data_IF_605504136149
#
_entry.id   IF_605504136149
#
_cell.length_a   1.000
_cell.length_b   1.000
_cell.length_c   1.000
_cell.angle_alpha   90.00
_cell.angle_beta   90.00
_cell.angle_gamma   90.00
#
_symmetry.space_group_name_H-M   'P 1'
#
loop_
_entity.id
_entity.type
_entity.pdbx_description
1 polymer ?
#
# COMPACT_ATOMS: atom_id res chain seq x y z
N UNK A 1 -5.79 43.40 12.05
CA UNK A 1 -6.00 42.06 12.72
C UNK A 1 -4.77 41.02 13.01
N UNK A 2 -4.17 40.54 13.88
CA UNK A 2 -2.87 39.79 13.77
C UNK A 2 -3.66 38.29 13.15
N UNK A 3 -3.09 37.57 12.85
CA UNK A 3 -3.34 36.67 11.79
C UNK A 3 -2.91 35.41 13.08
N UNK A 4 -3.64 35.43 14.23
CA UNK A 4 -2.61 33.95 15.03
C UNK A 4 -2.41 33.02 13.74
N UNK A 5 -0.74 32.84 14.30
CA UNK A 5 -0.07 31.74 13.58
C UNK A 5 -0.78 30.78 13.93
N UNK A 6 -1.92 29.86 12.46
CA UNK A 6 -2.17 28.56 12.85
C UNK A 6 -1.22 27.41 13.34
N UNK A 7 -1.20 27.37 14.33
CA UNK A 7 -0.71 26.06 15.07
C UNK A 7 -0.99 24.94 14.35
N UNK A 8 -0.34 24.56 13.40
CA UNK A 8 -0.46 23.37 12.74
C UNK A 8 -0.27 21.94 13.56
N UNK A 9 -1.39 21.17 14.00
CA UNK A 9 -0.40 19.89 14.42
C UNK A 9 0.05 19.65 13.32
N UNK A 10 1.26 19.23 14.17
CA UNK A 10 2.41 17.41 13.28
C UNK A 10 1.83 16.59 12.64
N UNK A 11 2.13 16.33 11.51
CA UNK A 11 1.12 15.27 10.35
C UNK A 11 1.69 14.15 11.77
N UNK A 12 0.68 13.12 11.96
CA UNK A 12 0.84 11.56 12.45
C UNK A 12 2.23 11.04 12.21
N UNK A 13 3.37 10.22 13.01
CA UNK A 13 4.12 9.74 12.43
C UNK A 13 3.60 8.42 11.77
N UNK A 14 4.35 8.21 10.23
CA UNK A 14 4.01 6.95 9.90
C UNK A 14 5.62 5.91 9.79
N UNK A 15 5.36 4.62 10.07
CA UNK A 15 5.83 3.64 11.05
C UNK A 15 6.32 2.71 9.93
N UNK A 16 6.12 2.14 8.73
CA UNK A 16 6.03 1.55 7.69
C UNK A 16 5.35 0.15 7.77
N UNK A 17 4.19 0.60 8.36
CA UNK A 17 2.98 -0.58 8.73
C UNK A 17 2.57 -0.64 7.42
N UNK A 18 2.13 -1.86 6.93
CA UNK A 18 1.47 -2.55 5.41
C UNK A 18 -0.19 -1.73 5.97
N UNK A 19 -0.15 -0.70 6.10
CA UNK A 19 -1.87 -0.16 5.88
C UNK A 19 -1.73 1.23 4.67
N UNK A 20 -2.29 0.95 4.13
CA UNK A 20 -3.45 2.41 3.18
C UNK A 20 -3.59 3.28 3.89
N UNK A 21 -4.99 3.07 4.82
CA UNK A 21 -5.23 4.36 5.46
C UNK A 21 -4.23 4.99 6.15
N UNK A 22 -3.39 4.43 6.81
CA UNK A 22 -2.59 5.10 7.65
C UNK A 22 -1.25 5.93 6.77
N UNK A 23 -1.17 4.76 5.88
CA UNK A 23 -0.03 5.67 4.50
C UNK A 23 -1.34 7.04 4.40
N UNK A 24 -2.20 6.38 3.46
CA UNK A 24 -2.95 7.84 2.76
C UNK A 24 -3.59 9.08 4.00
N UNK A 25 -3.30 8.52 4.99
CA UNK A 25 -3.99 9.81 6.32
C UNK A 25 -2.22 10.13 6.48
N UNK A 26 -1.18 9.82 6.47
CA UNK A 26 0.18 9.98 6.20
C UNK A 26 0.51 11.28 5.15
N UNK A 27 0.45 10.77 4.05
CA UNK A 27 0.22 11.52 3.26
C UNK A 27 -0.32 12.92 2.32
N UNK A 28 -1.74 12.58 3.00
CA UNK A 28 -2.69 13.50 2.81
C UNK A 28 -2.55 14.77 3.77
N UNK A 29 -1.68 14.31 5.01
CA UNK A 29 -1.36 15.51 5.87
C UNK A 29 -0.07 16.07 5.94
N UNK A 30 1.14 15.33 4.89
CA UNK A 30 1.84 16.03 4.35
C UNK A 30 2.10 17.07 3.13
N UNK A 31 1.13 16.46 2.45
CA UNK A 31 0.44 17.09 1.34
C UNK A 31 -0.27 18.57 1.39
N UNK A 32 -1.49 18.50 2.68
CA UNK A 32 -1.93 19.52 3.40
C UNK A 32 -0.70 20.84 4.40
N UNK A 33 0.42 20.20 4.32
CA UNK A 33 0.99 21.06 4.97
C UNK A 33 2.33 21.89 4.50
N UNK A 34 2.14 20.91 3.00
CA UNK A 34 3.06 21.52 2.17
C UNK A 34 2.29 22.89 1.69
N UNK A 35 1.05 22.43 1.05
CA UNK A 35 0.15 23.68 0.89
C UNK A 35 -0.42 24.90 1.49
N UNK A 36 -0.14 24.65 2.85
CA UNK A 36 -0.34 25.56 3.55
C UNK A 36 0.85 26.62 3.99
N UNK A 37 2.37 26.12 4.00
CA UNK A 37 3.13 26.67 4.05
C UNK A 37 3.90 27.32 2.58
N UNK A 38 2.99 26.93 1.27
CA UNK A 38 3.24 27.41 0.23
C UNK A 38 4.64 27.09 -0.80
N UNK A 39 5.22 25.58 0.04
CA UNK A 39 6.38 24.93 -0.56
C UNK A 39 5.96 24.11 -1.09
N UNK A 40 5.26 24.40 -2.24
CA UNK A 40 4.70 23.69 -3.65
C UNK A 40 5.33 23.57 -4.83
N UNK A 41 5.31 22.20 -5.95
CA UNK A 41 6.24 22.36 -7.14
C UNK A 41 7.64 22.15 -7.15
N UNK A 42 7.90 21.38 -8.12
CA UNK A 42 8.82 20.35 -8.33
C UNK A 42 10.44 21.05 -7.81
N UNK A 43 10.44 22.53 -7.81
CA UNK A 43 11.83 22.69 -7.23
C UNK A 43 11.78 23.04 -5.83
N UNK A 44 11.23 22.37 -4.83
CA UNK A 44 10.78 22.07 -3.98
C UNK A 44 10.86 21.12 -3.35
N UNK A 45 11.43 19.80 -3.91
CA UNK A 45 11.12 18.22 -4.07
C UNK A 45 11.87 17.98 -3.05
N UNK A 46 13.55 18.60 -2.93
CA UNK A 46 14.37 18.32 -1.78
C UNK A 46 13.39 18.80 -0.36
N UNK A 47 13.00 19.67 -0.43
CA UNK A 47 12.21 19.98 0.80
C UNK A 47 10.94 19.44 1.18
N UNK A 48 10.44 18.95 -0.01
CA UNK A 48 9.23 18.09 0.55
C UNK A 48 9.46 16.65 1.16
N UNK A 49 10.59 16.30 0.34
CA UNK A 49 11.00 14.78 0.80
C UNK A 49 11.68 14.75 2.33
N UNK A 50 12.57 15.74 2.46
CA UNK A 50 13.01 16.33 3.84
C UNK A 50 12.34 16.43 5.13
N UNK A 51 10.95 17.26 4.66
CA UNK A 51 10.07 17.36 5.63
C UNK A 51 9.56 16.17 5.53
N UNK A 52 8.62 15.80 4.63
CA UNK A 52 8.40 13.97 5.04
C UNK A 52 9.12 13.09 5.69
N UNK A 53 10.33 12.70 5.69
CA UNK A 53 11.31 12.39 6.70
C UNK A 53 10.91 12.65 7.95
N UNK A 54 10.66 13.94 8.33
CA UNK A 54 10.70 14.32 9.67
C UNK A 54 9.82 13.86 10.20
N UNK A 55 8.39 13.51 9.53
CA UNK A 55 7.15 12.46 10.05
C UNK A 55 7.30 11.07 9.49
N UNK A 56 8.50 10.38 9.69
CA UNK A 56 8.48 9.20 9.93
C UNK A 56 8.79 8.64 11.12
N UNK A 57 9.03 7.26 11.38
CA UNK A 57 9.68 6.49 12.67
C UNK A 57 9.81 4.92 12.00
N UNK A 58 10.22 4.63 12.95
CA UNK A 58 10.37 2.90 12.52
C UNK A 58 10.92 2.24 11.32
N UNK A 59 10.63 1.39 10.83
CA UNK A 59 10.82 0.94 9.62
C UNK A 59 11.18 2.12 8.34
N UNK A 60 10.08 2.58 8.25
CA UNK A 60 9.60 3.75 7.33
C UNK A 60 10.99 4.62 7.41
N UNK A 61 11.69 5.16 8.55
CA UNK A 61 13.11 6.14 8.68
C UNK A 61 14.00 5.26 8.48
N UNK A 62 14.36 3.59 8.67
CA UNK A 62 15.48 2.78 8.28
C UNK A 62 15.58 2.55 6.80
N UNK A 63 14.24 2.76 6.04
CA UNK A 63 14.23 2.50 5.09
C UNK A 63 14.74 3.56 3.64
N UNK A 64 13.93 4.92 4.66
CA UNK A 64 14.80 6.39 4.41
C UNK A 64 16.29 6.67 4.20
N UNK A 65 16.40 6.08 5.13
CA UNK A 65 18.57 6.42 5.55
C UNK A 65 18.75 5.21 4.45
N UNK A 66 18.61 4.22 3.80
CA UNK A 66 18.98 3.19 3.30
C UNK A 66 19.09 3.56 2.04
N UNK A 67 18.08 3.85 1.59
CA UNK A 67 17.33 4.13 -0.15
C UNK A 67 17.21 5.61 -0.43
N UNK A 68 16.92 6.21 0.06
CA UNK A 68 16.85 8.16 -0.40
C UNK A 68 18.36 8.56 0.32
N UNK A 69 18.79 8.61 1.65
CA UNK A 69 19.99 9.28 1.97
C UNK A 69 21.21 8.35 1.82
N UNK A 70 21.14 7.48 1.13
CA UNK A 70 22.38 6.78 1.14
C UNK A 70 23.22 7.34 0.57
N UNK A 71 24.75 7.46 0.72
CA UNK A 71 25.49 7.58 -0.92
C UNK A 71 25.72 7.06 -1.52
N UNK A 72 25.15 5.82 -1.31
CA UNK A 72 25.34 4.54 -2.58
C UNK A 72 23.90 4.55 -3.06
N UNK A 73 23.51 5.80 -3.28
CA UNK A 73 21.66 5.67 -3.31
C UNK A 73 21.57 5.19 -5.08
N UNK A 74 21.07 4.51 -6.00
CA UNK A 74 20.97 4.28 -6.76
C UNK A 74 19.88 5.35 -7.51
N UNK A 75 18.97 6.28 -6.73
CA UNK A 75 18.26 7.29 -7.83
C UNK A 75 19.03 8.33 -6.27
N UNK A 76 19.58 9.57 -7.71
CA UNK A 76 19.79 10.66 -7.09
C UNK A 76 19.33 11.74 -7.18
N UNK A 77 18.22 11.92 -8.33
CA UNK A 77 17.06 12.94 -8.34
C UNK A 77 16.30 12.68 -8.02
N UNK A 78 15.65 12.26 -6.61
CA UNK A 78 14.53 12.09 -6.30
C UNK A 78 13.24 13.70 -6.55
N UNK A 79 12.18 13.28 -7.07
CA UNK A 79 11.00 14.08 -6.89
C UNK A 79 10.18 13.14 -5.97
N UNK A 80 9.25 14.12 -5.37
CA UNK A 80 8.44 13.73 -4.13
C UNK A 80 7.71 12.93 -4.80
N UNK A 81 7.06 13.22 -5.71
CA UNK A 81 6.17 11.78 -6.54
C UNK A 81 6.84 10.22 -6.19
N UNK A 82 7.90 10.40 -6.58
CA UNK A 82 8.63 9.24 -6.68
C UNK A 82 8.86 8.86 -5.14
N UNK A 83 9.63 9.43 -4.46
CA UNK A 83 9.80 8.77 -3.57
C UNK A 83 8.41 8.00 -2.53
N UNK A 84 7.06 9.15 -2.90
CA UNK A 84 6.04 8.27 -1.98
C UNK A 84 5.43 6.99 -2.81
N UNK A 85 5.75 7.31 -4.27
CA UNK A 85 5.19 5.85 -4.88
C UNK A 85 6.13 5.09 -4.87
N UNK A 86 7.49 5.12 -4.43
CA UNK A 86 8.51 4.01 -3.88
C UNK A 86 8.12 3.52 -2.51
N UNK A 87 7.97 4.47 -1.54
CA UNK A 87 7.28 4.13 -0.41
C UNK A 87 5.84 3.43 -0.74
N UNK A 88 5.09 3.68 -1.10
CA UNK A 88 4.21 3.30 -1.18
C UNK A 88 4.20 1.21 -1.91
N UNK A 89 5.05 1.23 -2.78
CA UNK A 89 5.53 -0.16 -3.00
C UNK A 89 5.92 -0.58 -2.27
N UNK A 90 7.15 -0.32 -1.23
CA UNK A 90 7.75 -0.73 0.06
C UNK A 90 6.91 -1.82 1.18
N UNK A 91 6.23 -0.74 1.18
CA UNK A 91 5.66 -1.13 2.49
C UNK A 91 3.96 -1.63 2.49
N UNK A 92 3.36 -0.81 1.45
CA UNK A 92 1.78 -1.07 1.14
C UNK A 92 1.69 -2.84 -0.05
N UNK A 93 1.65 -3.73 0.55
CA UNK A 93 1.66 -4.71 0.03
C UNK A 93 0.05 -5.16 -0.71
N UNK A 94 -0.06 -5.85 -1.50
CA UNK A 94 -1.42 -5.94 -1.86
C UNK A 94 -1.65 -7.49 -1.24
N UNK A 95 -1.07 -8.33 -0.75
CA UNK A 95 -1.57 -9.55 -0.23
C UNK A 95 -0.19 -9.53 1.05
N UNK A 96 -1.04 -9.35 2.35
CA UNK A 96 0.02 -10.10 3.28
C UNK A 96 -1.01 -11.03 3.99
N UNK A 97 -0.19 -12.18 4.64
CA UNK A 97 -0.03 -13.35 4.68
C UNK A 97 -0.78 -13.78 6.73
N UNK A 98 -0.74 -12.31 7.41
CA UNK A 98 -0.82 -12.09 8.40
C UNK A 98 -2.66 -11.59 8.27
N UNK A 99 -2.73 -10.81 7.72
CA UNK A 99 -4.11 -10.27 7.22
C UNK A 99 -5.01 -10.78 6.55
N UNK A 100 -4.27 -11.76 5.76
CA UNK A 100 -4.93 -13.47 4.92
C UNK A 100 -5.79 -12.66 3.84
N UNK A 101 -6.28 -13.74 2.96
CA UNK A 101 -6.70 -13.53 1.77
C UNK A 101 -8.51 -12.53 1.70
N UNK A 102 -9.05 -12.82 3.09
CA UNK A 102 -10.17 -11.80 2.99
C UNK A 102 -10.30 -10.26 3.12
N UNK A 103 -8.93 -10.47 4.09
CA UNK A 103 -8.54 -8.81 4.04
C UNK A 103 -7.94 -8.24 2.89
N UNK A 104 -7.55 -8.78 1.88
CA UNK A 104 -6.75 -8.28 0.73
C UNK A 104 -8.13 -8.06 0.07
N UNK A 105 -9.03 -8.92 -0.03
CA UNK A 105 -10.36 -8.94 -0.96
C UNK A 105 -10.75 -7.60 -0.91
N UNK A 106 -11.25 -7.34 0.80
CA UNK A 106 -11.95 -6.15 0.96
C UNK A 106 -10.96 -4.87 0.61
N UNK A 107 -9.67 -5.06 0.80
CA UNK A 107 -8.99 -4.01 0.32
C UNK A 107 -9.13 -3.53 -1.17
N UNK A 108 -8.63 -4.72 -2.14
CA UNK A 108 -9.20 -4.25 -3.35
C UNK A 108 -10.52 -4.09 -3.66
N UNK A 109 -11.66 -4.14 -3.19
CA UNK A 109 -13.42 -3.46 -3.23
C UNK A 109 -12.76 -1.85 -2.91
N UNK A 110 -12.04 -1.89 -1.12
CA UNK A 110 -11.63 -0.38 -1.19
C UNK A 110 -11.19 0.87 -1.90
N UNK A 111 -10.22 -0.08 -2.69
CA UNK A 111 -9.40 0.54 -3.71
C UNK A 111 -10.31 0.75 -5.13
N UNK A 112 -11.01 -0.11 -5.51
CA UNK A 112 -11.82 -0.17 -6.83
C UNK A 112 -12.74 1.42 -6.27
N UNK A 113 -13.67 1.39 -4.97
CA UNK A 113 -14.82 2.59 -4.89
C UNK A 113 -14.28 3.50 -4.98
N UNK A 114 -12.63 4.17 -5.01
CA UNK A 114 -11.73 4.91 -5.20
C UNK A 114 -11.24 5.43 -6.06
N UNK A 115 -11.58 4.61 -7.63
CA UNK A 115 -10.94 4.73 -8.78
C UNK A 115 -12.32 5.73 -9.89
N UNK A 116 -12.08 6.16 -10.47
CA UNK A 116 -13.16 7.25 -11.11
C UNK A 116 -14.31 6.56 -11.99
N UNK A 117 -13.39 5.13 -11.99
CA UNK A 117 -14.03 4.25 -13.02
C UNK A 117 -13.74 3.18 -12.06
N UNK A 118 -14.81 2.13 -11.65
CA UNK A 118 -14.29 1.14 -11.16
C UNK A 118 -14.07 0.08 -11.93
N UNK A 119 -12.89 -0.78 -12.01
CA UNK A 119 -13.33 -1.88 -12.64
C UNK A 119 -14.38 -2.91 -12.55
N UNK A 120 -14.42 -3.49 -14.05
CA UNK A 120 -15.67 -4.98 -14.39
C UNK A 120 -15.43 -5.88 -13.74
N UNK A 121 -16.11 -6.57 -13.69
CA UNK A 121 -16.31 -8.03 -12.68
C UNK A 121 -15.37 -8.92 -12.85
N UNK A 122 -14.93 -9.44 -14.25
CA UNK A 122 -13.80 -10.07 -14.71
C UNK A 122 -12.52 -9.29 -14.25
N UNK A 123 -12.36 -8.07 -14.61
CA UNK A 123 -11.17 -7.11 -14.19
C UNK A 123 -10.57 -7.65 -12.41
N UNK A 124 -12.14 -7.30 -11.85
CA UNK A 124 -11.61 -7.67 -10.37
C UNK A 124 -11.48 -8.77 -9.82
N UNK A 125 -11.76 -10.05 -10.32
CA UNK A 125 -11.72 -11.19 -10.20
C UNK A 125 -10.29 -12.32 -10.83
N UNK A 126 -10.12 -11.58 -11.93
CA UNK A 126 -8.49 -12.05 -12.23
C UNK A 126 -7.17 -11.02 -11.16
N UNK A 127 -7.53 -9.67 -10.98
CA UNK A 127 -6.71 -8.94 -9.91
C UNK A 127 -6.50 -9.62 -8.86
N UNK A 128 -7.57 -10.19 -8.15
CA UNK A 128 -7.28 -10.87 -7.21
C UNK A 128 -6.69 -12.04 -7.24
N UNK A 129 -7.24 -13.14 -8.34
CA UNK A 129 -6.21 -14.31 -8.46
C UNK A 129 -5.22 -14.25 -8.85
N UNK A 130 -4.65 -13.25 -9.54
CA UNK A 130 -3.03 -12.60 -9.54
C UNK A 130 -2.47 -12.34 -8.12
N UNK A 131 -3.30 -11.42 -7.51
CA UNK A 131 -2.58 -10.81 -6.32
C UNK A 131 -2.43 -12.02 -5.21
N UNK A 132 -2.83 -13.23 -5.20
CA UNK A 132 -2.87 -14.00 -4.42
C UNK A 132 -1.34 -14.71 -4.06
N UNK A 133 -0.45 -15.02 -3.72
CA UNK A 133 0.77 -15.90 -3.38
C UNK A 133 0.49 -17.14 -3.92
N UNK A 134 1.66 -17.64 -5.18
CA UNK A 134 1.88 -18.56 -6.06
C UNK A 134 1.21 -19.83 -5.55
N UNK A 135 1.39 -20.33 -3.75
CA UNK A 135 0.93 -21.75 -3.59
C UNK A 135 -0.53 -21.81 -3.45
N UNK A 136 -1.59 -20.76 -3.31
CA UNK A 136 -2.27 -20.59 -3.01
C UNK A 136 -3.51 -20.52 -4.47
N UNK A 137 -2.60 -19.63 -5.22
CA UNK A 137 -3.00 -19.46 -6.71
C UNK A 137 -2.80 -20.58 -7.15
N UNK A 138 -2.18 -21.35 -7.34
CA UNK A 138 -1.69 -22.54 -8.07
C UNK A 138 -2.43 -23.37 -7.68
N UNK A 139 -3.08 -24.01 -6.33
CA UNK A 139 -3.82 -24.51 -5.35
C UNK A 139 -4.99 -24.26 -6.00
N UNK A 140 -5.47 -23.26 -6.08
CA UNK A 140 -6.83 -22.43 -6.63
C UNK A 140 -7.56 -22.77 -7.71
N UNK A 141 -6.28 -22.53 -8.92
CA UNK A 141 -6.39 -22.93 -10.23
C UNK A 141 -5.83 -24.38 -10.71
N UNK A 142 -5.48 -24.85 -10.00
CA UNK A 142 -4.86 -26.56 -10.70
C UNK A 142 -5.87 -27.59 -10.08
N UNK A 143 -6.82 -26.94 -8.53
CA UNK A 143 -6.68 -28.78 -7.86
C UNK A 143 -8.44 -28.10 -7.67
N UNK A 144 -8.84 -26.57 -7.92
CA UNK A 144 -9.76 -26.30 -7.71
C UNK A 144 -10.87 -25.96 -8.80
N UNK A 145 -10.27 -26.16 -10.00
CA UNK A 145 -11.08 -25.53 -11.37
C UNK A 145 -11.66 -23.94 -11.66
N UNK A 146 -10.86 -23.38 -10.78
CA UNK A 146 -11.73 -22.04 -10.64
C UNK A 146 -10.87 -21.29 -12.03
N UNK A 147 -11.80 -20.54 -12.52
CA UNK A 147 -11.46 -19.63 -13.50
C UNK A 147 -11.98 -18.25 -13.46
N UNK A 148 -11.34 -17.17 -13.77
CA UNK A 148 -12.48 -15.55 -13.48
C UNK A 148 -13.07 -15.85 -14.79
N UNK A 149 -13.59 -16.20 -15.85
CA UNK A 149 -14.46 -16.10 -16.90
C UNK A 149 -15.53 -17.00 -16.40
N UNK A 150 -15.30 -17.89 -15.44
CA UNK A 150 -16.74 -18.99 -15.19
C UNK A 150 -17.06 -18.73 -13.69
N UNK A 151 -16.18 -18.42 -12.76
CA UNK A 151 -16.36 -18.52 -11.20
C UNK A 151 -17.23 -16.99 -10.76
N UNK A 152 -18.13 -17.41 -10.01
CA UNK A 152 -18.38 -16.70 -9.50
C UNK A 152 -17.47 -15.73 -8.25
N UNK A 153 -17.25 -14.71 -8.11
CA UNK A 153 -16.33 -14.29 -7.33
C UNK A 153 -16.60 -14.43 -5.75
N UNK A 154 -17.58 -14.72 -5.14
CA UNK A 154 -17.74 -15.67 -3.99
C UNK A 154 -17.63 -16.92 -4.03
N UNK A 155 -17.83 -17.88 -5.00
CA UNK A 155 -17.00 -19.02 -4.79
C UNK A 155 -15.71 -18.94 -5.24
N UNK A 156 -14.99 -18.35 -5.33
CA UNK A 156 -13.83 -18.02 -5.59
C UNK A 156 -13.57 -17.37 -4.49
N UNK A 157 -13.74 -16.64 -3.50
CA UNK A 157 -13.59 -16.55 -2.34
C UNK A 157 -13.21 -17.75 -1.43
N UNK A 158 -14.70 -18.37 -1.48
CA UNK A 158 -14.70 -19.79 -0.64
C UNK A 158 -13.32 -20.71 -0.80
N UNK A 159 -13.15 -20.69 -1.91
CA UNK A 159 -12.13 -21.60 -2.32
C UNK A 159 -10.75 -21.23 -1.96
N UNK A 160 -10.53 -19.70 -2.30
CA UNK A 160 -9.07 -19.52 -2.03
C UNK A 160 -9.17 -19.46 -0.10
N UNK A 161 -10.36 -19.35 0.37
CA UNK A 161 -9.91 -18.94 2.01
C UNK A 161 -9.67 -20.15 2.47
N UNK A 162 -10.53 -21.86 1.95
CA UNK A 162 -10.24 -22.93 2.46
C UNK A 162 -8.67 -23.16 2.02
N UNK A 163 -8.07 -22.90 0.63
CA UNK A 163 -6.53 -23.24 0.40
C UNK A 163 -5.90 -22.46 1.27
N UNK A 164 -6.24 -21.02 1.90
CA UNK A 164 -5.06 -20.63 2.48
C UNK A 164 -5.29 -21.52 4.05
N UNK A 165 -6.30 -21.46 4.78
CA UNK A 165 -6.68 -22.77 5.87
C UNK A 165 -5.67 -23.41 5.77
N UNK A 166 -5.87 -24.44 4.81
CA UNK A 166 -5.08 -25.87 4.23
C UNK A 166 -3.20 -25.96 4.66
N UNK A 167 -3.14 -24.51 3.77
CA UNK A 167 -1.73 -23.97 4.01
C UNK A 167 -1.56 -23.66 5.29
N UNK A 168 -1.81 -22.80 5.98
CA UNK A 168 -1.81 -22.88 7.67
C UNK A 168 -1.74 -23.79 8.36
N UNK A 169 -2.76 -24.88 8.03
CA UNK A 169 -2.53 -25.78 8.91
C UNK A 169 -1.28 -27.10 8.31
N UNK A 170 -0.91 -27.25 6.99
CA UNK A 170 0.43 -27.80 6.93
C UNK A 170 1.73 -27.10 7.43
N UNK A 171 2.21 -25.93 7.81
CA UNK A 171 2.96 -25.09 7.67
C UNK A 171 3.12 -24.90 9.80
N UNK A 172 1.95 -25.51 9.97
CA UNK A 172 2.27 -25.42 11.73
C UNK A 172 2.29 -26.72 12.15
N UNK A 173 2.39 -28.00 11.18
CA UNK A 173 2.26 -29.33 11.78
C UNK A 173 3.65 -29.92 11.08
N UNK A 174 4.76 -28.80 10.46
CA UNK A 174 6.32 -29.22 10.01
C UNK A 174 6.59 -27.87 10.72
#
# INVERSE_FOLDING_TARGET
PEVKAIKITPPRYYKGQDDINTFDKWVNQTLCWLKIYKVTGPAHDADHIMYARTCLEGMAVQWFNQEVDSPDCMIHDWTFKDFVCTMFTQFIHEYSPVKGVLAFYNDLKHRASRMVQPPDEYSMKRKFVNGLPLPIAEGVLKSRGVSAEHTLMDQILIKVQRMESALKLINNHT
#
